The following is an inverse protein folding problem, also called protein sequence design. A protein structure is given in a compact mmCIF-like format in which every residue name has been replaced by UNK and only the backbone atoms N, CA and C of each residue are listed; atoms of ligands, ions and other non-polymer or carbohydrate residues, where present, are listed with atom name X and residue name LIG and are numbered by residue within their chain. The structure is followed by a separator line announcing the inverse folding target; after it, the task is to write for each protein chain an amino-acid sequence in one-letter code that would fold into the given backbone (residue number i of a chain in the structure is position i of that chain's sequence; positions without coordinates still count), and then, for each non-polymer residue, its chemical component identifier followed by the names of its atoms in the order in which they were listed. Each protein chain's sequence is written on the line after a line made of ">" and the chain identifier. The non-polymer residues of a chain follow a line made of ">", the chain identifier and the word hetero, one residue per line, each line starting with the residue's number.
data_IF_058007522218
#
_entry.id   IF_058007522218
#
_cell.length_a   1.000
_cell.length_b   1.000
_cell.length_c   1.000
_cell.angle_alpha   90.00
_cell.angle_beta   90.00
_cell.angle_gamma   90.00
#
_symmetry.space_group_name_H-M   'P 1'
#
loop_
_entity.id
_entity.type
_entity.pdbx_description
1 polymer ?
#
# COMPACT_ATOMS: atom_id res chain seq x y z
N UNK A 1 20.84 -1.49 4.77
CA UNK A 1 19.59 -0.50 5.22
C UNK A 1 18.64 -0.42 4.18
N UNK A 2 18.64 -0.63 2.85
CA UNK A 2 17.64 -0.35 1.69
C UNK A 2 16.51 -1.92 2.16
N UNK A 3 17.50 -2.93 2.22
CA UNK A 3 16.13 -4.11 2.66
C UNK A 3 14.95 -3.89 4.07
N UNK A 4 15.71 -3.28 5.04
CA UNK A 4 15.06 -2.68 5.98
C UNK A 4 13.78 -2.53 5.52
N UNK A 5 13.99 -0.54 5.06
CA UNK A 5 12.91 -0.17 4.15
C UNK A 5 11.72 -0.80 3.72
N UNK A 6 12.21 -1.96 2.98
CA UNK A 6 11.31 -2.40 2.38
C UNK A 6 10.55 -3.42 2.94
N UNK A 7 10.60 -4.15 3.92
CA UNK A 7 10.14 -4.77 5.10
C UNK A 7 9.14 -4.08 5.99
N UNK A 8 9.32 -2.64 6.19
CA UNK A 8 8.89 -1.76 6.83
C UNK A 8 7.77 -1.60 5.99
N UNK A 9 7.70 -1.51 5.01
CA UNK A 9 6.40 -1.08 3.64
C UNK A 9 6.17 -2.28 3.39
N UNK A 10 6.18 -3.29 3.59
CA UNK A 10 5.26 -4.58 3.09
C UNK A 10 4.10 -4.50 4.61
N UNK A 11 4.88 -4.68 5.82
CA UNK A 11 3.76 -4.31 6.82
C UNK A 11 2.56 -3.95 6.89
N UNK A 12 2.51 -2.74 6.44
CA UNK A 12 1.54 -1.68 6.15
C UNK A 12 0.77 -2.37 5.22
N UNK A 13 1.63 -2.55 3.85
CA UNK A 13 0.92 -3.03 2.49
C UNK A 13 0.03 -4.39 2.91
N UNK A 14 -0.12 -4.75 3.41
CA UNK A 14 -1.20 -5.75 3.88
C UNK A 14 -2.06 -5.71 5.29
N UNK A 15 -1.92 -4.70 5.67
CA UNK A 15 -2.99 -4.34 6.48
C UNK A 15 -4.07 -3.26 5.58
N UNK A 16 -3.60 -2.61 4.51
CA UNK A 16 -3.97 -1.80 3.85
C UNK A 16 -5.00 -3.17 2.34
N UNK A 17 -4.31 -4.05 2.25
CA UNK A 17 -4.79 -5.18 1.09
C UNK A 17 -6.37 -5.53 2.38
N UNK A 18 -5.90 -5.95 3.51
CA UNK A 18 -7.17 -6.43 4.35
C UNK A 18 -8.60 -4.88 4.31
N UNK A 19 -7.65 -3.97 4.56
CA UNK A 19 -8.95 -3.53 4.48
C UNK A 19 -9.35 -3.08 3.14
N UNK A 20 -8.69 -3.14 2.12
CA UNK A 20 -9.15 -2.98 1.04
C UNK A 20 -10.63 -4.08 0.74
N UNK A 21 -9.97 -5.27 0.69
CA UNK A 21 -10.80 -6.62 0.52
C UNK A 21 -12.13 -6.24 1.75
N UNK A 22 -12.23 -5.98 2.97
CA UNK A 22 -13.25 -5.84 4.11
C UNK A 22 -14.00 -4.64 3.51
N UNK A 23 -13.46 -3.65 2.74
CA UNK A 23 -14.12 -2.29 2.48
C UNK A 23 -15.12 -2.54 1.25
N UNK A 24 -14.57 -3.60 0.60
CA UNK A 24 -15.11 -4.43 -1.24
C UNK A 24 -16.46 -5.15 -0.63
N UNK A 25 -16.37 -5.91 0.32
CA UNK A 25 -17.30 -6.80 1.33
C UNK A 25 -18.04 -5.73 1.69
N UNK A 26 -17.81 -5.14 2.14
CA UNK A 26 -18.92 -3.47 3.21
C UNK A 26 -19.63 -3.29 1.88
N UNK A 27 -19.46 -3.35 0.52
CA UNK A 27 -20.21 -2.25 -0.51
C UNK A 27 -19.90 -0.88 -0.53
N UNK A 28 -18.61 -0.58 0.69
CA UNK A 28 -18.30 0.64 0.26
C UNK A 28 -16.58 0.96 -0.84
N UNK A 29 -17.46 1.11 -1.99
CA UNK A 29 -16.40 0.61 -3.11
C UNK A 29 -15.40 1.55 -3.53
N UNK A 30 -16.18 3.03 -3.50
CA UNK A 30 -15.15 4.21 -3.17
C UNK A 30 -14.43 4.37 -2.10
N UNK A 31 -14.40 3.86 -0.81
CA UNK A 31 -13.00 3.53 0.12
C UNK A 31 -12.04 2.30 0.04
N UNK A 32 -12.77 1.31 -0.80
CA UNK A 32 -11.79 0.31 -1.12
C UNK A 32 -11.12 0.72 -2.30
N UNK A 33 -11.59 1.20 -2.98
CA UNK A 33 -10.78 1.86 -4.69
C UNK A 33 -9.60 2.73 -4.12
N UNK A 34 -9.91 3.94 -3.36
CA UNK A 34 -9.28 5.13 -2.33
C UNK A 34 -7.74 4.12 -1.79
N UNK A 35 -8.34 3.01 -0.93
CA UNK A 35 -7.45 1.77 0.14
C UNK A 35 -6.33 1.16 -1.11
N UNK A 36 -6.97 1.01 -2.05
CA UNK A 36 -5.55 0.42 -3.49
C UNK A 36 -5.00 1.48 -3.81
N UNK A 37 -5.52 2.79 -4.00
CA UNK A 37 -4.23 3.58 -4.38
C UNK A 37 -3.63 3.94 -4.07
N UNK A 38 -4.05 4.06 -2.06
CA UNK A 38 -2.90 4.48 -1.11
C UNK A 38 -1.69 3.44 -1.16
N UNK A 39 -2.38 2.28 -1.14
CA UNK A 39 -1.06 1.09 -0.99
C UNK A 39 -0.39 1.59 -1.82
N UNK A 40 -0.65 2.02 -3.65
CA UNK A 40 0.36 1.44 -4.63
C UNK A 40 0.94 2.97 -4.86
N UNK A 41 0.94 4.36 -3.81
CA UNK A 41 1.25 5.27 -3.91
C UNK A 41 2.33 5.07 -2.43
N UNK A 42 2.00 4.25 -1.55
CA UNK A 42 2.65 3.90 -0.75
C UNK A 42 4.21 2.85 -0.50
N UNK A 43 3.77 2.25 -1.97
CA UNK A 43 4.51 1.49 -2.39
C UNK A 43 5.66 1.88 -3.66
N UNK A 44 5.20 2.97 -4.77
CA UNK A 44 5.73 3.32 -5.83
C UNK A 44 6.59 4.35 -5.43
N UNK A 45 6.02 5.30 -4.28
CA UNK A 45 7.06 6.44 -4.02
C UNK A 45 8.30 5.93 -3.45
N UNK A 46 8.87 5.41 -2.41
CA UNK A 46 9.85 4.87 -1.80
C UNK A 46 10.78 4.08 -2.53
N UNK A 47 10.08 3.58 -4.05
CA UNK A 47 11.01 2.45 -4.98
C UNK A 47 11.27 3.92 -5.86
N UNK A 48 10.49 4.48 -6.16
CA UNK A 48 10.75 5.52 -7.16
C UNK A 48 12.17 6.38 -6.54
N UNK A 49 12.25 6.85 -5.24
CA UNK A 49 13.05 7.36 -4.59
C UNK A 49 14.58 6.55 -4.37
N UNK A 50 14.46 5.34 -4.34
CA UNK A 50 15.32 4.42 -4.00
C UNK A 50 16.38 4.22 -5.41
N UNK A 51 15.55 4.13 -6.22
CA UNK A 51 16.36 3.74 -7.45
C UNK A 51 16.14 5.25 -8.97
N UNK A 52 15.70 6.30 -8.55
CA UNK A 52 16.46 7.89 -9.07
C UNK A 52 17.31 8.35 -8.35
N UNK A 53 18.28 7.94 -7.53
CA UNK A 53 19.61 8.46 -7.06
C UNK A 53 20.73 7.45 -7.72
#
# INVERSE_FOLDING_TARGET
>A
MKYILILLILLPSIYTFNFAIYSWKKKRRPSAIGSVLMAIISVALPIFLLFSD
#
